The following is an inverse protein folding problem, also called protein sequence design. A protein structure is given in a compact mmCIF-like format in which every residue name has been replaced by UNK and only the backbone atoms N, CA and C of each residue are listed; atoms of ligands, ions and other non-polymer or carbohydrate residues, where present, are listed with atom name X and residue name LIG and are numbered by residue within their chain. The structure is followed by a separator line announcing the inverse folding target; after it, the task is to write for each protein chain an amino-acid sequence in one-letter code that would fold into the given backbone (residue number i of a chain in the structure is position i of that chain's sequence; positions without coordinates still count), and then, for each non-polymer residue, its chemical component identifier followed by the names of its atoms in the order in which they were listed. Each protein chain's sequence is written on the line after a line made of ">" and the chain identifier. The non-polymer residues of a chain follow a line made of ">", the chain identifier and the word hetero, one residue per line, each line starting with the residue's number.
data_IF_622635107067
#
_entry.id   IF_622635107067
#
_cell.length_a   1.000
_cell.length_b   1.000
_cell.length_c   1.000
_cell.angle_alpha   90.00
_cell.angle_beta   90.00
_cell.angle_gamma   90.00
#
_symmetry.space_group_name_H-M   'P 1'
#
loop_
_entity.id
_entity.type
_entity.pdbx_description
1 polymer ?
#
# COMPACT_ATOMS: atom_id res chain seq x y z
N UNK A 1 -6.72 34.13 -3.93
CA UNK A 1 -5.77 34.28 -4.52
C UNK A 1 -5.32 32.61 -4.67
N UNK A 2 -5.56 31.80 -5.67
CA UNK A 2 -5.38 30.65 -6.05
C UNK A 2 -3.95 30.18 -5.42
N UNK A 3 -3.98 29.45 -4.96
CA UNK A 3 -2.79 28.83 -4.23
C UNK A 3 -2.52 27.91 -5.32
N UNK A 4 -1.13 28.45 -6.06
CA UNK A 4 -0.38 27.23 -7.01
C UNK A 4 -0.41 26.22 -6.81
N UNK A 5 -0.91 25.18 -7.33
CA UNK A 5 -0.65 23.65 -6.90
C UNK A 5 0.81 23.96 -7.03
N UNK A 6 1.44 23.50 -6.72
CA UNK A 6 2.78 22.91 -6.73
C UNK A 6 2.69 21.58 -7.48
N UNK A 7 3.62 21.67 -8.64
CA UNK A 7 3.78 20.81 -9.86
C UNK A 7 4.60 19.35 -9.42
N UNK A 8 3.52 18.20 -9.09
CA UNK A 8 3.93 16.65 -8.58
C UNK A 8 5.12 16.62 -9.39
N UNK A 9 6.10 16.10 -9.71
CA UNK A 9 7.37 15.35 -10.62
C UNK A 9 7.18 13.96 -9.88
N UNK A 10 6.96 12.66 -10.50
CA UNK A 10 7.45 11.64 -10.23
C UNK A 10 9.28 11.56 -10.04
N UNK A 11 9.25 11.68 -8.63
CA UNK A 11 10.37 11.42 -8.14
C UNK A 11 11.13 10.39 -8.46
N UNK A 12 10.66 9.00 -8.37
CA UNK A 12 11.57 7.90 -8.24
C UNK A 12 10.47 6.37 -8.24
N UNK A 13 10.68 5.85 -8.83
CA UNK A 13 9.58 3.90 -8.64
C UNK A 13 10.45 3.63 -7.40
N UNK A 14 9.56 2.09 -7.00
CA UNK A 14 9.15 1.90 -5.48
C UNK A 14 8.55 0.66 -6.08
N UNK A 15 9.24 -0.06 -5.46
CA UNK A 15 7.52 -1.27 -4.77
C UNK A 15 7.74 -1.38 -3.44
N UNK A 16 6.38 -1.81 -2.65
CA UNK A 16 6.49 -2.07 -1.57
C UNK A 16 6.08 -3.55 -1.00
N UNK A 17 6.35 -4.01 0.08
CA UNK A 17 6.52 -5.28 0.67
C UNK A 17 5.84 -5.68 1.83
N UNK A 18 4.74 -6.49 1.96
CA UNK A 18 4.21 -6.79 3.23
C UNK A 18 4.23 -7.90 3.44
N UNK A 19 5.21 -8.93 4.36
CA UNK A 19 4.94 -10.36 4.17
C UNK A 19 4.31 -10.56 5.56
N UNK A 20 3.79 -11.28 6.09
CA UNK A 20 3.11 -11.49 7.29
C UNK A 20 2.52 -13.12 7.79
N UNK A 21 2.67 -13.22 9.04
CA UNK A 21 1.13 -14.45 9.08
C UNK A 21 0.24 -13.65 10.10
N UNK A 22 0.35 -12.02 10.44
CA UNK A 22 -0.45 -12.11 11.57
C UNK A 22 -1.24 -10.47 10.67
N UNK A 23 -1.69 -10.69 9.55
CA UNK A 23 -2.20 -9.62 9.40
C UNK A 23 -3.59 -8.56 10.18
N UNK A 24 -3.81 -9.97 10.52
CA UNK A 24 -5.05 -9.17 11.89
C UNK A 24 -5.32 -7.97 12.40
N UNK A 25 -3.10 -7.99 13.08
CA UNK A 25 -2.61 -6.90 13.94
C UNK A 25 -2.60 -5.59 13.00
N UNK A 26 -3.01 -6.03 11.72
CA UNK A 26 -2.17 -4.62 10.50
C UNK A 26 -0.64 -5.24 10.17
N UNK A 27 -0.47 -5.31 9.31
CA UNK A 27 0.82 -5.10 8.55
C UNK A 27 1.36 -3.91 7.61
N UNK A 28 2.57 -3.56 8.48
CA UNK A 28 2.73 -2.05 7.71
C UNK A 28 3.54 -2.47 6.17
N UNK A 29 3.35 -2.13 4.76
CA UNK A 29 4.34 -2.09 3.82
C UNK A 29 5.55 -1.25 4.17
N UNK A 30 6.97 -1.85 3.59
CA UNK A 30 8.08 -1.52 3.41
C UNK A 30 8.23 -1.43 2.44
N UNK A 31 8.23 -0.17 1.64
CA UNK A 31 8.74 0.49 0.80
C UNK A 31 10.22 0.24 0.28
N UNK A 32 10.72 0.26 -0.88
CA UNK A 32 11.95 -0.55 -1.25
C UNK A 32 12.77 0.25 -2.38
N UNK A 33 13.93 0.20 -3.05
CA UNK A 33 14.07 1.22 -3.90
C UNK A 33 14.05 0.46 -5.20
N UNK A 34 13.53 0.97 -6.28
CA UNK A 34 13.79 0.18 -7.51
C UNK A 34 14.43 -1.20 -7.75
N UNK A 35 14.70 -2.09 -7.97
CA UNK A 35 15.45 -3.92 -8.23
C UNK A 35 16.40 -3.66 -6.91
N UNK A 36 15.92 -3.34 -5.41
CA UNK A 36 16.84 -3.49 -4.69
C UNK A 36 15.58 -3.91 -3.08
N UNK A 37 16.06 -5.29 -2.72
CA UNK A 37 14.97 -5.78 -1.84
C UNK A 37 15.44 -5.60 -0.21
N UNK A 38 16.30 -4.75 -0.27
CA UNK A 38 17.00 -4.56 0.89
C UNK A 38 17.27 -2.81 1.30
N UNK A 39 17.03 -2.32 0.27
CA UNK A 39 17.35 -0.72 0.59
C UNK A 39 16.05 0.18 0.81
N UNK A 40 15.83 0.38 2.15
CA UNK A 40 14.00 0.56 2.44
C UNK A 40 13.99 2.13 2.59
N UNK A 41 13.01 2.81 2.04
CA UNK A 41 12.17 4.08 1.49
C UNK A 41 11.71 4.47 3.11
N UNK A 42 11.57 5.53 3.34
CA UNK A 42 11.10 6.07 4.08
C UNK A 42 10.17 7.33 4.15
N UNK A 43 9.08 7.06 4.00
CA UNK A 43 8.38 8.59 3.01
C UNK A 43 8.06 9.64 4.33
N UNK A 44 8.52 11.06 3.63
CA UNK A 44 8.14 12.21 4.49
C UNK A 44 7.01 12.73 4.27
N UNK A 45 6.06 13.98 5.51
CA UNK A 45 5.28 14.69 5.09
C UNK A 45 4.77 15.08 4.02
N UNK A 46 6.05 15.30 2.88
CA UNK A 46 5.82 16.02 1.66
C UNK A 46 5.82 14.99 0.81
N UNK A 47 6.08 13.82 0.89
CA UNK A 47 6.07 12.51 0.01
C UNK A 47 5.13 11.64 -0.06
N UNK A 48 3.97 11.85 -1.48
CA UNK A 48 3.21 10.72 -1.80
C UNK A 48 3.62 9.40 -2.48
N UNK A 49 2.99 8.41 -2.05
CA UNK A 49 3.42 7.56 -2.57
C UNK A 49 2.04 6.74 -3.83
N UNK A 50 2.33 6.73 -5.03
CA UNK A 50 1.32 6.73 -5.94
C UNK A 50 1.28 5.14 -6.29
N UNK A 51 0.47 4.43 -6.00
CA UNK A 51 0.10 2.61 -6.04
C UNK A 51 -0.51 2.57 -7.87
N UNK A 52 0.26 2.10 -8.64
CA UNK A 52 -0.33 1.44 -10.05
C UNK A 52 -0.91 -0.09 -9.88
N UNK A 53 0.05 -0.66 -9.25
CA UNK A 53 -0.46 -1.91 -8.67
C UNK A 53 -0.51 -2.48 -8.02
N UNK A 54 -1.08 -3.69 -7.32
CA UNK A 54 -1.26 -4.90 -6.20
C UNK A 54 -1.38 -6.17 -6.17
N UNK A 55 -0.09 -6.87 -5.72
CA UNK A 55 -0.27 -8.14 -5.94
C UNK A 55 -0.73 -8.88 -4.54
N UNK A 56 -1.43 -9.23 -4.16
CA UNK A 56 -1.92 -9.97 -2.90
C UNK A 56 -1.91 -11.89 -3.09
N UNK A 57 -1.33 -12.10 -2.63
CA UNK A 57 -1.23 -13.48 -2.28
C UNK A 57 -1.72 -14.50 -0.70
N UNK A 58 -2.12 -15.53 -0.74
CA UNK A 58 -2.90 -15.39 0.60
C UNK A 58 -2.93 -17.24 0.64
N UNK A 59 -2.37 -17.75 1.98
CA UNK A 59 -2.89 -18.72 2.77
C UNK A 59 -4.01 -18.77 3.32
N UNK A 60 -4.49 -18.03 3.80
CA UNK A 60 -5.95 -18.28 4.34
C UNK A 60 -6.89 -18.09 3.78
N UNK A 61 -8.28 -18.17 4.17
CA UNK A 61 -9.27 -17.95 3.40
C UNK A 61 -10.09 -16.92 4.17
N UNK A 62 -10.50 -15.74 3.28
CA UNK A 62 -11.18 -14.90 4.14
C UNK A 62 -11.06 -14.07 3.88
N UNK A 63 -11.44 -12.55 3.88
CA UNK A 63 -10.73 -10.81 3.34
C UNK A 63 -9.77 -10.44 3.64
N UNK A 64 -9.14 -10.43 3.10
CA UNK A 64 -7.71 -9.19 2.78
C UNK A 64 -7.76 -8.02 2.00
N UNK A 65 -7.47 -7.28 2.97
CA UNK A 65 -7.62 -5.94 2.05
C UNK A 65 -5.79 -5.10 2.19
N UNK A 66 -5.65 -3.81 1.75
CA UNK A 66 -4.67 -3.45 1.68
C UNK A 66 -5.41 -1.87 1.62
N UNK A 67 -5.22 -1.05 2.94
CA UNK A 67 -6.17 -0.08 3.54
C UNK A 67 -4.97 1.36 3.23
N UNK A 68 -4.93 2.08 3.47
CA UNK A 68 -4.70 3.50 4.28
C UNK A 68 -4.66 4.02 5.63
N UNK A 69 -4.26 2.63 6.56
CA UNK A 69 -4.59 3.36 8.04
C UNK A 69 -4.37 4.65 8.16
N UNK A 70 -5.29 5.33 8.71
CA UNK A 70 -5.15 6.90 8.89
C UNK A 70 -5.25 6.57 10.69
N UNK A 71 -6.41 5.98 11.42
CA UNK A 71 -6.16 5.60 12.61
C UNK A 71 -6.04 4.93 13.84
N UNK A 72 -4.67 3.89 13.29
CA UNK A 72 -3.85 2.95 13.77
C UNK A 72 -5.16 1.87 14.18
N UNK A 73 -6.07 1.35 13.27
CA UNK A 73 -7.33 0.31 13.79
C UNK A 73 -6.63 -0.85 12.85
N UNK A 74 -7.52 -2.16 13.05
CA UNK A 74 -7.16 -3.29 12.23
C UNK A 74 -8.36 -3.41 11.79
N UNK A 75 -9.00 -2.66 11.12
CA UNK A 75 -10.06 -2.37 10.06
C UNK A 75 -10.39 -1.49 8.89
N UNK A 76 -10.93 -2.01 8.08
CA UNK A 76 -11.01 -0.83 6.89
C UNK A 76 -12.35 -0.10 6.90
N UNK A 77 -11.86 1.45 7.39
CA UNK A 77 -13.31 2.38 7.14
C UNK A 77 -13.26 2.83 6.25
N UNK A 78 -14.41 3.49 6.01
CA UNK A 78 -15.29 4.29 4.66
C UNK A 78 -14.30 5.57 4.15
N UNK A 79 -13.18 4.67 3.00
CA UNK A 79 -12.24 5.79 2.51
C UNK A 79 -11.39 5.17 2.43
N UNK A 80 -10.69 4.59 3.20
CA UNK A 80 -8.98 3.84 3.30
C UNK A 80 -8.92 2.58 2.77
N UNK A 81 -10.05 1.93 2.23
CA UNK A 81 -9.88 0.63 1.39
C UNK A 81 -9.29 1.06 -0.20
N UNK A 82 -8.04 0.90 0.24
CA UNK A 82 -7.16 0.58 -1.51
C UNK A 82 -6.92 -0.16 -2.65
N UNK A 83 -7.20 -1.70 -1.92
CA UNK A 83 -7.98 -2.62 -2.87
C UNK A 83 -8.08 -3.41 -1.55
N UNK A 84 -9.19 -4.84 -1.73
CA UNK A 84 -9.26 -5.84 -0.70
C UNK A 84 -10.70 -7.00 -1.99
N UNK A 85 -10.82 -7.81 -0.97
CA UNK A 85 -11.80 -9.10 -1.43
C UNK A 85 -11.56 -9.53 -0.44
N UNK A 86 -12.54 -11.05 -0.82
CA UNK A 86 -12.47 -12.40 -0.61
C UNK A 86 -11.57 -13.18 -1.55
N UNK A 87 -10.03 -13.56 -0.79
CA UNK A 87 -9.00 -13.83 -1.64
C UNK A 87 -9.14 -15.54 -1.27
N UNK A 88 -9.58 -16.32 -2.05
CA UNK A 88 -9.05 -17.75 -1.73
C UNK A 88 -7.88 -17.99 -1.83
N UNK A 89 -7.16 -19.27 -1.42
CA UNK A 89 -6.14 -19.95 -2.03
C UNK A 89 -5.10 -19.41 -3.57
N UNK A 90 -5.73 -18.52 -4.25
CA UNK A 90 -5.32 -18.43 -5.55
C UNK A 90 -4.58 -16.68 -5.66
N UNK A 91 -4.62 -15.65 -4.87
CA UNK A 91 -4.30 -14.61 -4.56
C UNK A 91 -5.54 -13.39 -5.37
N UNK A 92 -4.78 -12.15 -5.37
CA UNK A 92 -5.56 -10.98 -5.76
C UNK A 92 -4.33 -10.51 -6.75
N UNK A 93 -4.80 -10.31 -8.18
CA UNK A 93 -3.95 -9.21 -8.91
C UNK A 93 -4.61 -8.12 -8.92
N UNK A 94 -4.40 -6.59 -8.78
CA UNK A 94 -5.41 -5.45 -9.06
C UNK A 94 -4.31 -4.44 -9.63
N UNK A 95 -4.32 -4.08 -11.56
CA UNK A 95 -3.93 -3.00 -11.74
C UNK A 95 -4.54 -1.65 -11.74
N UNK A 96 -4.38 -0.22 -11.10
CA UNK A 96 -5.09 0.51 -11.48
C UNK A 96 -5.21 1.06 -12.85
N UNK A 97 -6.27 1.16 -13.13
CA UNK A 97 -6.17 2.03 -14.16
C UNK A 97 -6.05 4.01 -14.49
N UNK A 98 -6.42 4.11 -12.99
CA UNK A 98 -6.23 5.96 -12.73
C UNK A 98 -5.38 5.51 -11.23
N UNK A 99 -4.38 5.24 -10.59
CA UNK A 99 -3.55 5.29 -9.95
C UNK A 99 -4.17 5.71 -8.30
N UNK A 100 -4.05 4.97 -7.43
CA UNK A 100 -4.23 5.52 -6.15
C UNK A 100 -3.04 5.95 -5.87
N UNK A 101 -3.62 7.49 -4.85
CA UNK A 101 -2.99 8.30 -4.23
C UNK A 101 -2.54 8.18 -2.69
N UNK A 102 -2.34 7.75 -2.15
CA UNK A 102 -1.25 7.71 -0.76
C UNK A 102 -1.81 9.15 -0.61
N UNK A 103 -2.44 9.71 1.20
CA UNK A 103 -1.91 10.61 1.38
C UNK A 103 -0.62 11.21 2.15
N UNK A 104 -0.04 12.31 1.88
CA UNK A 104 1.49 12.43 2.21
C UNK A 104 1.68 12.03 3.70
N UNK A 105 2.84 11.15 3.63
CA UNK A 105 3.61 10.72 4.89
C UNK A 105 2.77 9.42 5.02
N UNK A 106 1.94 9.25 4.37
CA UNK A 106 0.82 8.04 4.95
C UNK A 106 1.44 6.63 4.17
N UNK A 107 1.62 5.30 4.82
CA UNK A 107 2.16 4.33 4.40
C UNK A 107 1.04 3.00 4.13
N UNK A 108 0.94 2.11 2.81
CA UNK A 108 -0.49 1.23 3.02
C UNK A 108 -0.11 0.12 4.56
N UNK A 109 -1.36 -0.13 4.66
CA UNK A 109 -1.29 -1.26 5.34
C UNK A 109 -2.27 -2.62 5.17
N UNK A 110 -1.91 -3.81 5.13
CA UNK A 110 -2.26 -5.18 4.68
C UNK A 110 -3.18 -5.43 5.94
N UNK A 111 -4.05 -5.90 5.92
CA UNK A 111 -5.26 -6.13 7.17
C UNK A 111 -6.09 -7.82 6.27
N UNK A 112 -5.75 -8.27 7.44
CA UNK A 112 -7.06 -9.76 7.12
C UNK A 112 -7.75 -10.25 8.09
N UNK A 113 -8.65 -11.02 8.04
CA UNK A 113 -9.58 -11.50 9.10
C UNK A 113 -8.89 -13.10 9.65
N UNK A 114 -7.92 -13.00 9.15
CA UNK A 114 -7.53 -14.55 10.09
C UNK A 114 -6.27 -14.99 9.85
N UNK A 115 -6.08 -15.15 10.74
CA UNK A 115 -4.10 -15.77 10.82
C UNK A 115 -3.68 -16.65 10.07
N UNK A 116 -2.39 -16.45 9.60
CA UNK A 116 -1.91 -17.29 8.02
C UNK A 116 -1.31 -15.91 7.55
N UNK A 117 -0.22 -17.14 6.94
CA UNK A 117 0.99 -16.37 5.58
C UNK A 117 -0.03 -15.80 4.69
N UNK A 118 0.45 -14.69 4.77
CA UNK A 118 0.08 -13.50 3.37
C UNK A 118 0.97 -12.12 3.10
N UNK A 119 1.28 -12.26 1.81
CA UNK A 119 2.17 -11.44 0.98
C UNK A 119 1.55 -10.74 0.34
N UNK A 120 1.98 -9.38 0.14
CA UNK A 120 1.40 -8.09 -0.81
C UNK A 120 2.69 -7.42 -0.83
N UNK A 121 2.41 -7.61 -2.25
CA UNK A 121 3.64 -6.54 -3.19
C UNK A 121 3.19 -5.27 -3.92
N UNK A 122 3.46 -4.15 -3.48
CA UNK A 122 2.29 -3.31 -3.98
C UNK A 122 3.73 -2.23 -5.18
N UNK A 123 3.24 -1.90 -6.33
CA UNK A 123 4.52 -1.42 -7.57
C UNK A 123 3.65 0.28 -7.50
N UNK A 124 4.40 1.36 -7.57
CA UNK A 124 4.15 2.51 -7.42
C UNK A 124 5.85 3.61 -7.70
N UNK A 125 5.29 5.30 -7.48
CA UNK A 125 6.10 5.80 -7.56
C UNK A 125 6.21 6.64 -6.17
N UNK A 126 7.19 7.59 -5.99
CA UNK A 126 7.04 8.40 -4.91
C UNK A 126 6.66 9.96 -5.52
N UNK A 127 6.14 10.49 -5.40
CA UNK A 127 5.75 11.69 -6.11
C UNK A 127 6.26 12.95 -5.00
N UNK A 128 7.18 14.11 -4.97
CA UNK A 128 7.17 15.34 -3.73
C UNK A 128 6.79 16.46 -4.04
N UNK A 129 6.16 17.56 -3.47
CA UNK A 129 5.98 18.93 -3.54
C UNK A 129 7.45 19.37 -3.49
N UNK A 130 7.09 19.91 -4.56
CA UNK A 130 8.49 21.18 -4.77
C UNK A 130 8.07 22.37 -4.18
#
# INVERSE_FOLDING_TARGET
>A
MPVQSGQWVPGMWVHGEAITNDAQNGAPVTLYQAGSTTETITLTEADQFVITDVILTTQVNGNVSLIIDVDADTSADAGELIVGGNVNLLGLMHSFITPYVCPAGTMPTLIAESSGAIMCVVHGYIRRAE
#
